data_IF_610264457380
#
_entry.id   IF_610264457380
#
_cell.length_a   1.000
_cell.length_b   1.000
_cell.length_c   1.000
_cell.angle_alpha   90.00
_cell.angle_beta   90.00
_cell.angle_gamma   90.00
#
_symmetry.space_group_name_H-M   'P 1'
#
loop_
_entity.id
_entity.type
_entity.pdbx_description
1 polymer ?
#
# COMPACT_ATOMS: atom_id res chain seq x y z
N UNK A 1 25.69 22.01 3.22
CA UNK A 1 24.49 22.09 3.22
C UNK A 1 24.10 21.08 4.86
N UNK A 2 23.81 21.56 6.15
CA UNK A 2 23.07 20.93 7.66
C UNK A 2 21.87 20.14 6.59
N UNK A 3 21.82 19.11 6.20
CA UNK A 3 20.45 18.78 5.98
C UNK A 3 19.42 18.27 7.92
N UNK A 4 18.57 18.97 7.32
CA UNK A 4 17.50 19.05 8.70
C UNK A 4 16.92 17.68 8.94
N UNK A 5 17.83 16.96 9.32
CA UNK A 5 17.33 15.42 9.56
C UNK A 5 16.67 15.56 11.07
N UNK A 6 15.23 15.14 11.29
CA UNK A 6 14.64 14.96 12.50
C UNK A 6 14.80 13.98 12.98
N UNK A 7 15.82 13.20 13.14
CA UNK A 7 16.27 11.89 13.88
C UNK A 7 15.57 11.54 14.93
N UNK A 8 14.86 11.03 15.88
CA UNK A 8 14.74 10.39 17.41
C UNK A 8 16.17 9.64 17.73
N UNK A 9 16.76 9.83 18.95
CA UNK A 9 18.21 9.59 18.84
C UNK A 9 18.16 7.70 19.70
N UNK A 10 16.91 7.36 19.68
CA UNK A 10 16.65 5.87 19.90
C UNK A 10 16.38 5.29 18.56
N UNK A 11 16.02 5.83 17.17
CA UNK A 11 15.90 5.18 16.26
C UNK A 11 17.21 4.42 15.88
N UNK A 12 17.30 3.00 15.50
CA UNK A 12 18.03 2.04 14.88
C UNK A 12 18.14 2.17 13.25
N UNK A 13 19.23 3.04 12.47
CA UNK A 13 19.02 3.19 11.24
C UNK A 13 20.79 2.36 10.79
N UNK A 14 20.31 1.71 10.10
CA UNK A 14 21.44 0.62 9.68
C UNK A 14 22.38 1.44 8.75
N UNK A 15 24.03 1.54 8.54
CA UNK A 15 25.33 2.80 8.51
C UNK A 15 24.75 2.42 6.69
N UNK A 16 24.11 1.36 6.19
CA UNK A 16 23.86 0.97 4.62
C UNK A 16 22.53 1.78 3.94
N UNK A 17 21.97 2.01 4.60
CA UNK A 17 20.99 2.66 4.66
C UNK A 17 21.02 4.41 3.66
N UNK A 18 20.07 4.32 2.80
CA UNK A 18 20.42 5.23 2.23
C UNK A 18 19.03 6.74 2.64
N UNK A 19 19.37 7.73 3.14
CA UNK A 19 18.15 9.08 3.84
C UNK A 19 18.52 9.85 2.88
N UNK A 20 17.45 10.18 1.92
CA UNK A 20 17.34 11.60 1.45
C UNK A 20 17.30 12.54 2.55
N UNK A 21 17.16 14.05 1.76
CA UNK A 21 17.25 15.59 2.59
C UNK A 21 16.01 15.40 3.46
N UNK A 22 15.94 16.37 4.57
CA UNK A 22 14.38 16.47 5.20
C UNK A 22 13.96 15.11 6.20
N UNK A 23 14.72 14.27 6.20
CA UNK A 23 13.65 12.95 6.59
C UNK A 23 13.60 12.95 7.84
N UNK A 24 12.31 12.83 8.59
CA UNK A 24 11.92 12.53 9.84
C UNK A 24 11.73 11.12 9.99
N UNK A 25 12.24 10.92 11.52
CA UNK A 25 12.19 9.58 12.44
C UNK A 25 11.66 9.54 13.67
N UNK A 26 10.41 8.93 13.98
CA UNK A 26 10.42 8.57 14.94
C UNK A 26 11.61 7.71 16.00
N UNK A 27 10.69 7.58 17.40
CA UNK A 27 11.45 6.97 18.40
C UNK A 27 11.46 5.06 17.67
N UNK A 28 12.39 4.55 18.52
CA UNK A 28 12.10 2.84 18.22
C UNK A 28 12.08 2.32 16.83
N UNK A 29 12.14 3.34 15.55
CA UNK A 29 12.03 3.02 14.89
C UNK A 29 13.34 2.41 14.02
N UNK A 30 13.29 0.68 12.99
CA UNK A 30 14.21 0.35 12.51
C UNK A 30 14.16 0.86 11.09
N UNK A 31 15.69 0.96 10.26
CA UNK A 31 15.67 1.41 9.41
C UNK A 31 16.62 0.22 8.49
N UNK A 32 16.51 -0.59 7.78
CA UNK A 32 17.07 -1.76 7.35
C UNK A 32 18.28 -0.95 6.33
N UNK A 33 19.44 -1.98 5.93
CA UNK A 33 20.49 -2.57 5.21
C UNK A 33 20.55 -1.40 3.84
N UNK A 34 19.30 -2.08 3.00
CA UNK A 34 18.94 -2.10 1.86
C UNK A 34 17.82 -1.03 1.32
N UNK A 35 17.50 -0.16 2.96
CA UNK A 35 16.49 0.70 2.78
C UNK A 35 16.71 1.91 1.94
N UNK A 36 16.18 2.61 0.94
CA UNK A 36 16.39 4.02 0.30
C UNK A 36 15.09 5.14 0.99
N UNK A 37 15.30 5.94 1.43
CA UNK A 37 14.06 6.98 1.87
C UNK A 37 14.01 8.37 0.95
N UNK A 38 13.00 8.50 0.02
CA UNK A 38 13.27 9.65 -0.47
C UNK A 38 13.04 10.75 0.64
N UNK A 39 13.31 12.11 -0.35
CA UNK A 39 13.17 13.45 0.47
C UNK A 39 12.24 13.74 1.43
N UNK A 40 12.23 14.47 2.36
CA UNK A 40 10.59 14.48 3.40
C UNK A 40 9.77 13.61 3.56
N UNK A 41 10.24 12.52 3.88
CA UNK A 41 9.28 11.04 3.89
C UNK A 41 9.50 11.49 5.85
N UNK A 42 7.89 11.36 5.90
CA UNK A 42 8.50 11.16 7.63
C UNK A 42 7.89 9.64 8.18
N UNK A 43 8.44 8.89 9.13
CA UNK A 43 8.35 8.24 9.46
C UNK A 43 8.44 7.90 11.21
N UNK A 44 6.95 7.43 11.29
CA UNK A 44 6.10 7.97 12.80
C UNK A 44 7.61 6.41 13.81
N UNK A 45 6.69 6.39 15.28
CA UNK A 45 7.34 5.83 16.37
C UNK A 45 7.35 4.48 15.89
N UNK A 46 8.53 3.15 16.72
CA UNK A 46 8.20 1.59 16.23
C UNK A 46 8.08 1.35 14.92
N UNK A 47 8.46 1.76 13.78
CA UNK A 47 8.21 1.61 12.27
C UNK A 47 9.32 0.92 12.28
N UNK A 48 8.93 -0.72 11.15
CA UNK A 48 10.22 -1.49 11.29
C UNK A 48 10.33 -1.37 9.40
N UNK A 49 11.49 -1.34 8.66
CA UNK A 49 11.74 -0.72 7.56
C UNK A 49 12.47 -1.72 7.09
N UNK A 50 12.20 -2.97 6.35
CA UNK A 50 13.26 -3.69 6.15
C UNK A 50 13.41 -4.21 4.57
N UNK A 51 14.61 -5.35 4.52
CA UNK A 51 14.37 -5.71 3.11
C UNK A 51 14.61 -4.90 1.66
N UNK A 52 15.40 -5.05 0.53
CA UNK A 52 15.04 -4.10 -0.16
C UNK A 52 14.06 -3.28 -0.76
N UNK A 53 13.86 -2.11 0.28
CA UNK A 53 12.85 -1.37 0.13
C UNK A 53 13.08 0.08 -0.32
N UNK A 54 12.98 0.71 -1.39
CA UNK A 54 12.49 2.33 -1.86
C UNK A 54 11.53 2.67 -1.32
N UNK A 55 11.22 4.19 -1.06
CA UNK A 55 10.16 4.71 -0.22
C UNK A 55 10.54 6.09 -1.10
N UNK A 56 9.70 6.65 -2.04
CA UNK A 56 9.80 7.98 -2.50
C UNK A 56 9.58 9.08 -1.42
N UNK A 57 9.49 10.71 -1.98
CA UNK A 57 9.05 11.29 -1.42
C UNK A 57 8.21 12.15 -0.57
N UNK A 58 7.86 12.39 0.26
CA UNK A 58 6.88 12.96 1.27
C UNK A 58 6.04 12.62 1.30
N UNK A 59 6.13 10.70 1.65
CA UNK A 59 5.51 9.93 2.47
C UNK A 59 5.05 10.01 3.53
N UNK A 60 4.05 9.79 4.41
CA UNK A 60 3.69 9.53 5.88
C UNK A 60 3.42 8.23 6.54
N UNK A 61 4.29 7.64 7.30
CA UNK A 61 4.06 5.90 7.54
C UNK A 61 4.08 6.03 8.99
N UNK A 62 2.74 5.90 9.31
CA UNK A 62 2.60 5.71 10.81
C UNK A 62 3.06 4.77 11.81
N UNK A 63 3.30 5.06 12.89
CA UNK A 63 3.99 3.69 13.92
C UNK A 63 3.11 2.59 14.12
N UNK A 64 4.21 1.81 14.67
CA UNK A 64 3.92 0.13 14.71
C UNK A 64 3.94 -0.54 13.03
N UNK A 65 4.22 0.22 11.98
CA UNK A 65 3.91 -0.88 10.67
C UNK A 65 4.93 -1.58 10.16
N UNK A 66 5.08 -2.50 9.28
CA UNK A 66 6.24 -3.38 9.16
C UNK A 66 6.16 -3.35 7.56
N UNK A 67 7.05 -2.40 7.24
CA UNK A 67 7.38 -2.19 5.99
C UNK A 67 8.26 -2.70 5.16
N UNK A 68 8.36 -3.64 4.07
CA UNK A 68 9.47 -4.45 3.18
C UNK A 68 10.03 -5.79 4.12
N UNK A 69 9.16 -6.49 4.97
CA UNK A 69 9.15 -7.47 5.30
C UNK A 69 9.00 -8.98 4.23
N UNK A 70 9.28 -9.91 4.69
CA UNK A 70 9.85 -11.05 3.42
C UNK A 70 8.37 -11.33 3.49
N UNK A 71 7.82 -12.15 2.08
CA UNK A 71 6.45 -12.57 1.67
C UNK A 71 6.10 -13.68 2.83
N UNK A 72 4.91 -13.76 3.05
CA UNK A 72 4.12 -14.55 3.96
C UNK A 72 3.81 -16.20 2.93
N UNK A 73 4.60 -16.52 2.24
CA UNK A 73 4.78 -17.80 1.39
C UNK A 73 5.53 -18.61 1.77
N UNK A 74 5.16 -20.12 1.95
CA UNK A 74 5.86 -21.00 2.54
C UNK A 74 6.97 -21.14 1.36
N UNK A 75 6.68 -20.54 0.66
CA UNK A 75 7.77 -21.61 -1.02
C UNK A 75 8.88 -20.08 -0.38
N UNK A 76 8.74 -19.05 -0.25
CA UNK A 76 9.72 -17.93 0.18
C UNK A 76 10.69 -19.00 0.97
N UNK A 77 12.27 -18.42 0.33
CA UNK A 77 13.89 -19.14 0.91
C UNK A 77 14.81 -18.25 0.74
N UNK A 78 14.35 -16.66 1.35
CA UNK A 78 15.35 -15.68 1.49
C UNK A 78 16.05 -15.23 -0.32
N UNK A 79 15.43 -15.18 -0.73
CA UNK A 79 15.75 -14.65 -2.09
C UNK A 79 15.78 -13.17 -1.93
N UNK A 80 16.29 -12.74 -2.91
CA UNK A 80 16.04 -10.90 -3.06
C UNK A 80 15.10 -11.18 -4.24
N UNK A 81 14.32 -9.90 -3.17
CA UNK A 81 13.29 -9.16 -3.70
C UNK A 81 12.88 -7.82 -3.25
N UNK A 82 11.98 -7.38 -3.72
CA UNK A 82 11.90 -5.71 -3.35
C UNK A 82 10.83 -5.30 -3.21
N UNK A 83 10.47 -4.83 -2.41
CA UNK A 83 9.29 -3.77 -2.28
C UNK A 83 9.56 -1.64 -2.88
N UNK A 84 8.56 -1.11 -4.18
CA UNK A 84 8.98 0.00 -4.19
C UNK A 84 7.90 0.75 -4.10
N UNK A 85 7.41 1.85 -3.26
CA UNK A 85 6.70 3.12 -2.78
C UNK A 85 7.13 4.05 -3.22
N UNK A 86 5.99 4.51 -3.97
CA UNK A 86 6.25 6.33 -4.58
C UNK A 86 6.04 7.00 -3.59
N UNK A 87 5.82 8.12 -4.17
CA UNK A 87 5.53 9.24 -3.89
C UNK A 87 3.98 10.14 -2.78
N UNK A 88 4.10 10.94 -1.65
CA UNK A 88 3.19 11.29 -1.17
C UNK A 88 1.82 10.70 -0.73
N UNK A 89 2.76 9.41 -0.70
CA UNK A 89 1.92 8.24 0.33
C UNK A 89 1.03 8.31 1.74
N UNK A 90 0.22 8.34 2.38
CA UNK A 90 0.11 7.83 3.77
C UNK A 90 -0.60 6.65 4.32
N UNK A 91 0.55 6.26 4.66
CA UNK A 91 0.34 4.74 5.67
C UNK A 91 -0.11 4.94 6.83
N UNK A 92 -1.26 4.23 7.32
CA UNK A 92 -1.44 4.75 8.67
C UNK A 92 -0.88 3.48 9.52
N UNK A 93 -1.53 3.49 10.80
CA UNK A 93 -0.63 2.58 12.37
C UNK A 93 -0.89 1.23 11.39
N UNK A 94 0.08 0.28 12.07
CA UNK A 94 -0.01 -1.28 11.77
C UNK A 94 -0.20 -1.66 10.59
N UNK A 95 0.08 -1.33 9.41
CA UNK A 95 0.02 -1.69 8.17
C UNK A 95 1.06 -3.03 7.88
N UNK A 96 0.64 -3.89 7.48
CA UNK A 96 2.24 -4.89 6.86
C UNK A 96 2.18 -4.81 5.50
N UNK A 97 3.57 -4.54 4.67
CA UNK A 97 3.99 -4.83 3.58
C UNK A 97 5.08 -5.58 3.35
N UNK A 98 4.44 -6.77 2.29
CA UNK A 98 5.83 -7.43 2.00
C UNK A 98 6.17 -7.32 0.97
N UNK A 99 7.50 -7.40 0.83
CA UNK A 99 8.53 -7.96 -0.89
C UNK A 99 7.53 -8.27 -1.25
N UNK A 100 8.31 -8.56 -2.61
CA UNK A 100 8.15 -9.82 -4.03
C UNK A 100 8.28 -11.06 -3.82
N UNK A 101 8.06 -12.12 -4.65
CA UNK A 101 8.27 -13.30 -4.83
C UNK A 101 9.49 -13.75 -6.03
N UNK A 102 10.06 -14.81 -6.14
CA UNK A 102 10.82 -14.75 -7.22
C UNK A 102 9.87 -15.78 -8.30
N UNK A 103 8.97 -16.50 -8.02
CA UNK A 103 8.35 -16.76 -9.03
C UNK A 103 7.25 -16.05 -9.20
N UNK A 104 6.77 -14.81 -8.83
CA UNK A 104 5.73 -13.51 -9.01
C UNK A 104 6.92 -12.41 -9.80
N UNK A 105 6.73 -11.17 -9.63
CA UNK A 105 7.41 -9.86 -10.44
C UNK A 105 8.73 -9.55 -9.69
N UNK A 106 9.30 -10.80 -8.41
CA UNK A 106 10.20 -10.21 -7.98
C UNK A 106 9.94 -8.64 -6.79
N UNK A 107 8.77 -8.05 -7.37
CA UNK A 107 8.64 -6.91 -6.49
C UNK A 107 7.14 -6.66 -5.81
N UNK A 108 6.68 -5.84 -5.22
CA UNK A 108 5.59 -5.23 -4.81
C UNK A 108 5.30 -3.89 -4.92
N UNK A 109 4.88 -3.03 -5.72
CA UNK A 109 4.94 -2.41 -6.17
C UNK A 109 3.94 -1.30 -5.21
N UNK A 110 3.86 -0.25 -4.86
CA UNK A 110 2.49 0.81 -4.81
C UNK A 110 3.11 2.10 -4.88
N UNK A 111 2.16 2.75 -5.82
CA UNK A 111 2.29 4.39 -6.80
C UNK A 111 2.03 4.93 -5.68
N UNK A 112 1.46 6.51 -6.45
CA UNK A 112 1.54 8.00 -5.70
C UNK A 112 0.12 8.12 -5.09
N UNK A 113 0.30 9.10 -4.05
CA UNK A 113 -1.09 9.45 -3.89
C UNK A 113 -1.84 8.83 -2.94
N UNK A 114 -2.05 7.55 -2.38
CA UNK A 114 -2.65 6.49 -1.87
C UNK A 114 -2.59 6.93 -0.55
N UNK A 115 -3.86 6.60 0.53
CA UNK A 115 -4.19 6.78 1.53
C UNK A 115 -4.56 4.78 1.78
N UNK A 116 -3.50 4.67 2.72
CA UNK A 116 -3.76 3.22 3.24
C UNK A 116 -3.95 3.10 4.66
N UNK A 117 -5.18 3.56 5.11
CA UNK A 117 -5.61 3.31 6.40
C UNK A 117 -5.17 1.87 7.60
N UNK A 118 -5.25 2.26 8.80
CA UNK A 118 -4.74 1.25 9.89
C UNK A 118 -4.90 -0.31 9.70
N UNK A 119 -4.18 -0.66 9.93
CA UNK A 119 -4.01 -2.35 9.86
C UNK A 119 -4.33 -2.96 8.42
N UNK A 120 -4.17 -2.25 7.45
CA UNK A 120 -4.25 -2.82 6.05
C UNK A 120 -3.11 -4.07 5.63
N UNK A 121 -3.33 -4.88 5.13
CA UNK A 121 -1.93 -5.77 4.76
C UNK A 121 -1.91 -5.47 3.06
N UNK A 122 -0.77 -5.19 2.79
CA UNK A 122 -0.26 -5.47 0.94
C UNK A 122 0.30 -6.71 1.18
N UNK A 123 0.08 -7.93 0.69
CA UNK A 123 1.01 -8.80 0.41
C UNK A 123 1.68 -8.88 -0.78
N UNK A 124 2.75 -9.57 -1.10
CA UNK A 124 3.57 -10.24 -2.01
C UNK A 124 3.26 -9.82 -3.50
N UNK A 125 4.13 -9.05 -4.48
CA UNK A 125 3.86 -8.99 -5.78
C UNK A 125 2.58 -8.20 -6.35
N UNK A 126 2.06 -7.51 -4.96
CA UNK A 126 0.57 -6.56 -5.04
C UNK A 126 1.10 -5.73 -6.16
N UNK A 127 0.34 -4.93 -7.05
CA UNK A 127 0.47 -3.96 -7.89
C UNK A 127 -0.42 -2.80 -7.53
N UNK A 128 -0.33 -1.75 -6.77
CA UNK A 128 -1.57 -0.47 -6.43
C UNK A 128 -0.60 0.44 -6.88
N UNK A 129 -1.65 1.13 -7.83
CA UNK A 129 -1.11 2.34 -8.77
C UNK A 129 -1.52 3.54 -7.87
N UNK A 130 -2.22 4.56 -8.48
CA UNK A 130 -2.77 6.18 -7.65
C UNK A 130 -3.60 6.48 -7.57
N UNK A 131 -3.35 7.42 -6.46
CA UNK A 131 -5.01 7.99 -6.06
C UNK A 131 -5.53 6.97 -5.28
N UNK A 132 -5.52 5.65 -4.74
CA UNK A 132 -6.41 4.68 -4.45
C UNK A 132 -6.17 4.73 -2.49
N UNK A 133 -7.73 4.44 -2.39
CA UNK A 133 -7.93 4.35 -0.77
C UNK A 133 -8.20 2.97 -0.31
N UNK A 134 -7.46 2.56 0.52
CA UNK A 134 -7.77 1.55 1.15
C UNK A 134 -8.22 1.67 2.88
N UNK A 135 -9.18 1.01 2.97
CA UNK A 135 -9.92 1.91 4.58
C UNK A 135 -9.31 0.30 5.20
N UNK A 136 -9.74 0.66 6.25
CA UNK A 136 -9.41 0.05 7.42
C UNK A 136 -9.26 -1.42 7.78
N UNK A 137 -8.69 -2.34 7.88
CA UNK A 137 -8.53 -3.69 7.33
C UNK A 137 -8.78 -4.70 6.59
N UNK A 138 -8.95 -3.72 5.31
CA UNK A 138 -8.94 -4.55 4.27
C UNK A 138 -7.25 -5.19 3.57
N UNK A 139 -7.57 -6.39 2.82
CA UNK A 139 -6.33 -7.12 3.01
C UNK A 139 -5.94 -7.66 1.61
N UNK A 140 -5.37 -7.52 0.79
CA UNK A 140 -4.96 -8.35 -0.14
C UNK A 140 -3.79 -9.49 -0.29
N UNK A 141 -4.63 -10.28 -0.79
CA UNK A 141 -3.35 -11.43 -1.20
C UNK A 141 -2.21 -11.50 -1.82
N UNK A 142 -1.55 -12.12 -2.61
CA UNK A 142 -0.35 -12.21 -3.52
C UNK A 142 -1.07 -11.78 -4.63
N UNK A 143 0.02 -11.45 -5.22
CA UNK A 143 -0.03 -10.77 -7.24
C UNK A 143 -1.59 -9.97 -7.65
N UNK A 144 -2.71 -9.36 -6.47
CA UNK A 144 -3.37 -8.49 -6.52
C UNK A 144 -2.92 -7.24 -7.23
N UNK A 145 -3.67 -6.80 -8.36
CA UNK A 145 -3.23 -5.52 -8.99
C UNK A 145 -4.44 -4.49 -8.97
N UNK A 146 -4.28 -3.38 -8.13
CA UNK A 146 -5.10 -2.64 -8.22
C UNK A 146 -4.96 -1.21 -8.72
N UNK A 147 -5.71 -0.79 -9.95
CA UNK A 147 -6.33 0.37 -10.89
C UNK A 147 -6.02 1.71 -10.24
N UNK A 148 -5.98 2.73 -10.94
CA UNK A 148 -5.69 3.86 -10.21
C UNK A 148 -7.21 4.46 -9.59
N UNK A 149 -7.33 5.35 -8.38
CA UNK A 149 -8.85 5.88 -8.40
C UNK A 149 -9.91 4.74 -7.32
N UNK A 150 -8.95 3.71 -7.36
CA UNK A 150 -10.13 3.26 -6.85
C UNK A 150 -9.89 3.04 -4.90
N UNK A 151 -11.38 2.96 -4.63
CA UNK A 151 -12.00 2.41 -3.09
C UNK A 151 -11.95 1.35 -2.21
N UNK A 152 -11.07 0.94 -1.73
CA UNK A 152 -11.42 -0.11 -0.58
C UNK A 152 -12.33 -0.03 0.00
N UNK A 153 -13.36 -0.53 0.05
CA UNK A 153 -14.23 -0.48 1.68
C UNK A 153 -13.19 -1.47 3.12
N UNK A 154 -13.48 -0.78 4.11
CA UNK A 154 -13.35 -1.54 5.31
C UNK A 154 -13.72 -2.79 5.68
N UNK A 155 -12.25 -3.75 5.77
CA UNK A 155 -12.75 -5.18 5.78
C UNK A 155 -12.95 -6.33 4.53
N UNK A 156 -12.34 -5.09 3.27
CA UNK A 156 -12.15 -5.97 1.77
C UNK A 156 -11.19 -7.19 2.28
N UNK A 157 -11.49 -8.18 1.78
CA UNK A 157 -10.30 -9.13 1.18
C UNK A 157 -10.45 -9.40 -0.20
N UNK A 158 -9.12 -9.80 -0.68
CA UNK A 158 -9.69 -9.75 -2.33
C UNK A 158 -8.05 -10.88 -2.04
N UNK A 159 -8.73 -12.07 -3.08
CA UNK A 159 -8.01 -13.24 -2.95
C UNK A 159 -6.94 -12.72 -4.48
N UNK A 160 -6.01 -13.43 -4.37
CA UNK A 160 -4.97 -13.40 -4.80
C UNK A 160 -5.07 -13.43 -6.23
N UNK A 161 -3.96 -12.70 -7.19
CA UNK A 161 -4.62 -12.64 -8.57
C UNK A 161 -5.75 -11.76 -9.25
N UNK A 162 -6.53 -11.55 -8.20
CA UNK A 162 -7.28 -10.67 -8.54
C UNK A 162 -6.99 -9.00 -9.21
N UNK A 163 -8.04 -8.44 -9.95
CA UNK A 163 -7.71 -7.20 -11.13
C UNK A 163 -8.75 -6.69 -10.08
N UNK A 164 -8.69 -4.87 -9.88
CA UNK A 164 -9.88 -4.25 -9.41
C UNK A 164 -9.70 -2.86 -10.47
N UNK A 165 -10.65 -3.01 -11.16
CA UNK A 165 -10.12 -2.02 -12.69
C UNK A 165 -10.35 -0.50 -11.73
N UNK A 166 -10.24 0.15 -12.44
CA UNK A 166 -9.95 1.90 -12.40
C UNK A 166 -11.31 2.38 -11.51
N UNK A 167 -11.15 3.82 -10.65
CA UNK A 167 -12.44 3.68 -10.28
C UNK A 167 -13.42 3.30 -9.79
N UNK A 168 -13.17 1.90 -9.48
CA UNK A 168 -13.90 0.98 -8.79
C UNK A 168 -14.14 1.12 -7.32
N UNK A 169 -15.04 0.71 -6.62
CA UNK A 169 -15.64 0.81 -4.97
C UNK A 169 -16.13 -0.60 -4.95
N UNK A 170 -15.56 -1.06 -3.44
CA UNK A 170 -15.78 -2.25 -2.85
C UNK A 170 -16.61 -1.40 -1.72
N UNK A 171 -17.92 -2.18 -1.42
CA UNK A 171 -18.41 -1.84 0.09
C UNK A 171 -17.28 -2.34 1.26
N UNK A 172 -17.78 -2.11 2.53
CA UNK A 172 -17.32 -2.59 3.80
C UNK A 172 -17.21 -4.01 3.44
N UNK A 173 -16.40 -5.40 3.89
CA UNK A 173 -16.75 -6.75 4.47
C UNK A 173 -16.87 -7.45 3.17
N UNK A 174 -16.87 -6.58 1.91
CA UNK A 174 -16.42 -7.60 0.32
C UNK A 174 -15.53 -8.25 0.82
N UNK A 175 -15.93 -9.28 0.28
CA UNK A 175 -14.79 -10.60 -0.29
C UNK A 175 -14.97 -10.90 -1.91
N UNK A 176 -13.72 -10.99 -2.31
CA UNK A 176 -13.72 -10.65 -3.86
C UNK A 176 -12.42 -11.97 -4.21
N UNK A 177 -13.41 -12.82 -5.16
CA UNK A 177 -12.15 -13.83 -5.68
C UNK A 177 -12.21 -13.64 -7.01
N UNK A 178 -13.22 -12.99 -7.56
CA UNK A 178 -12.85 -12.51 -8.80
C UNK A 178 -12.36 -10.99 -9.33
N UNK A 179 -12.10 -10.89 -10.73
CA UNK A 179 -11.77 -9.17 -10.97
C UNK A 179 -13.21 -8.42 -10.65
N UNK A 180 -12.99 -7.20 -10.56
CA UNK A 180 -13.83 -6.29 -10.64
C UNK A 180 -13.53 -4.89 -11.75
N UNK A 181 -14.66 -4.84 -12.43
CA UNK A 181 -14.90 -3.88 -14.03
C UNK A 181 -14.44 -2.59 -13.32
N UNK A 182 -13.62 -1.57 -14.31
CA UNK A 182 -13.36 -0.18 -14.09
C UNK A 182 -15.28 0.01 -13.92
N UNK A 183 -15.09 1.28 -12.73
CA UNK A 183 -16.28 2.17 -12.42
C UNK A 183 -17.17 1.22 -11.83
N UNK A 184 -16.90 -0.05 -11.57
CA UNK A 184 -18.62 -0.91 -10.88
C UNK A 184 -17.96 -0.72 -9.62
N UNK A 185 -19.62 -0.47 -8.52
CA UNK A 185 -19.54 -0.89 -7.20
C UNK A 185 -20.13 -2.44 -6.97
N UNK A 186 -18.96 -2.72 -6.03
CA UNK A 186 -18.63 -4.28 -5.93
C UNK A 186 -19.27 -4.65 -4.45
N UNK A 187 -20.09 -5.60 -4.01
CA UNK A 187 -20.87 -6.20 -2.63
C UNK A 187 -20.77 -7.11 -2.85
N UNK A 188 -20.70 -7.20 -1.19
CA UNK A 188 -20.82 -8.84 -0.82
C UNK A 188 -22.14 -9.32 -0.30
N UNK A 189 -23.09 -10.85 -0.87
CA UNK A 189 -24.12 -11.16 0.22
C UNK A 189 -23.89 -12.76 0.10
N UNK A 190 -23.92 -12.97 1.11
CA UNK A 190 -23.56 -14.45 1.14
C UNK A 190 -22.14 -14.85 1.18
N UNK A 191 -21.47 -14.53 1.15
CA UNK A 191 -19.91 -14.54 1.15
C UNK A 191 -19.38 -14.70 -0.07
N UNK A 192 -20.12 -14.04 -1.48
CA UNK A 192 -19.81 -13.76 -2.75
C UNK A 192 -20.29 -12.31 -2.75
N UNK A 193 -18.93 -11.79 -3.51
CA UNK A 193 -19.08 -10.46 -4.36
C UNK A 193 -19.78 -10.76 -5.46
N UNK A 194 -20.44 -9.69 -5.77
CA UNK A 194 -21.25 -9.23 -7.27
C UNK A 194 -21.16 -8.07 -7.37
N UNK A 195 -21.24 -7.09 -8.83
CA UNK A 195 -21.21 -6.08 -9.39
C UNK A 195 -22.71 -5.57 -8.70
N UNK A 196 -22.57 -4.14 -8.37
CA UNK A 196 -24.04 -3.42 -7.97
C UNK A 196 -23.68 -1.92 -8.59
N UNK A 197 -24.19 -2.10 -9.96
CA UNK A 197 -23.94 -1.08 -10.34
C UNK A 197 -22.77 -0.09 -10.42
N UNK A 198 -22.74 1.18 -10.78
CA UNK A 198 -21.56 2.07 -10.63
C UNK A 198 -21.06 3.07 -9.31
N UNK A 199 -20.22 3.07 -9.69
CA UNK A 199 -19.63 4.00 -8.18
C UNK A 199 -19.54 5.36 -8.74
N UNK A 200 -20.97 5.72 -8.76
CA UNK A 200 -21.46 7.17 -8.98
C UNK A 200 -21.55 8.14 -8.50
N UNK A 201 -21.49 8.03 -7.16
CA UNK A 201 -20.82 8.81 -5.95
C UNK A 201 -19.39 9.29 -6.07
N UNK A 202 -18.39 8.43 -6.64
CA UNK A 202 -17.13 8.57 -6.50
C UNK A 202 -16.71 9.25 -7.65
N UNK A 203 -17.64 9.00 -9.08
CA UNK A 203 -17.04 9.88 -10.19
C UNK A 203 -17.60 11.33 -10.37
N UNK A 204 -18.73 11.31 -9.56
CA UNK A 204 -19.26 12.55 -9.59
C UNK A 204 -18.55 13.64 -8.42
N UNK A 205 -17.41 13.38 -7.76
CA UNK A 205 -16.18 13.71 -6.53
C UNK A 205 -15.61 13.53 -7.18
N UNK A 206 -14.97 13.09 -8.99
CA UNK A 206 -13.98 13.39 -9.55
C UNK A 206 -14.45 14.22 -11.01
N UNK A 207 -15.64 14.75 -10.75
CA UNK A 207 -15.67 16.04 -11.83
C UNK A 207 -16.20 14.80 -13.52
N UNK A 208 -16.47 13.88 -12.81
CA UNK A 208 -17.34 13.25 -13.95
C UNK A 208 -19.27 13.59 -14.35
N UNK A 209 -19.11 14.01 -15.58
CA UNK A 209 -20.59 14.56 -15.81
C UNK A 209 -21.77 13.84 -15.35
N UNK A 210 -22.89 13.94 -15.14
CA UNK A 210 -24.22 12.68 -15.41
C UNK A 210 -24.00 12.45 -16.53
N UNK A 211 -24.30 12.81 -17.73
CA UNK A 211 -23.91 12.77 -19.59
C UNK A 211 -22.90 10.87 -19.27
N UNK A 212 -21.67 11.28 -18.63
CA UNK A 212 -20.77 10.19 -18.70
C UNK A 212 -20.86 9.17 -17.96
N UNK A 213 -21.38 9.55 -16.56
CA UNK A 213 -22.19 8.51 -15.79
C UNK A 213 -23.37 7.89 -16.10
N UNK A 214 -24.44 8.19 -16.68
CA UNK A 214 -25.65 7.36 -17.09
C UNK A 214 -25.45 6.75 -18.34
#
# INVERSE_FOLDING_TARGET
>A
MEFDHEIHPTAIIHPNAKLAENIKIGAYSIIGKFVELGEGTEIGNHVSITGHTKIGKSNKIFHSSSIGEQPQDMKYKDQETCLEIGDRNTIREFCTINTGTVEGNKKTLIGNDNWIMAYVHIAHDCIVKNNIVIANNATLAGHVEIDNYVVLGGFTAIHQFCKIGEHAITMGGTLLSQDVLPYVRAVSRGGMAFPNGINSEGLRRRGFTSEAIN
#
